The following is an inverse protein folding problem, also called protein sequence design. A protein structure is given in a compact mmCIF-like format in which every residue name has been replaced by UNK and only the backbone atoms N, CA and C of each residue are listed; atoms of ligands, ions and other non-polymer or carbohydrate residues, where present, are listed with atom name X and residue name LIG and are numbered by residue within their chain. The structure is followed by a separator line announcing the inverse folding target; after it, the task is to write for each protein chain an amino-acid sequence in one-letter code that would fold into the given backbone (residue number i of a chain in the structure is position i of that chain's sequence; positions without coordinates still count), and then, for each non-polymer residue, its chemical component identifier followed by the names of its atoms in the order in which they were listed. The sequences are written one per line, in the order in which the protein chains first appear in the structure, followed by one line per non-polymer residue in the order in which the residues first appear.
data_IF_012970456864
#
_entry.id   IF_012970456864
#
_cell.length_a   1.000
_cell.length_b   1.000
_cell.length_c   1.000
_cell.angle_alpha   90.00
_cell.angle_beta   90.00
_cell.angle_gamma   90.00
#
_symmetry.space_group_name_H-M   'P 1'
#
loop_
_entity.id
_entity.type
_entity.pdbx_description
1 polymer ?
#
# COMPACT_ATOMS: atom_id res chain seq x y z
N UNK A 1 -16.58 14.29 -29.85
CA UNK A 1 -15.98 13.86 -29.72
C UNK A 1 -15.60 13.81 -29.22
N UNK A 2 -15.56 14.23 -29.30
CA UNK A 2 -14.89 13.64 -28.65
C UNK A 2 -14.61 13.91 -27.82
N UNK A 3 -15.31 13.84 -27.41
CA UNK A 3 -15.00 13.72 -26.61
C UNK A 3 -14.98 13.16 -26.13
N UNK A 4 -15.20 12.45 -26.07
CA UNK A 4 -14.61 11.57 -26.06
C UNK A 4 -14.30 11.38 -26.02
N UNK A 5 -14.20 11.58 -25.91
CA UNK A 5 -12.53 11.32 -26.02
C UNK A 5 -12.06 12.31 -25.38
N UNK A 6 -12.82 13.21 -24.17
CA UNK A 6 -11.99 13.74 -24.18
C UNK A 6 -12.24 12.96 -22.39
N UNK A 7 -13.11 12.32 -21.91
CA UNK A 7 -13.78 11.99 -20.88
C UNK A 7 -12.38 10.46 -20.71
N UNK A 8 -12.77 10.03 -21.92
CA UNK A 8 -11.54 8.80 -22.15
C UNK A 8 -10.36 9.38 -21.22
N UNK A 9 -9.87 10.68 -21.84
CA UNK A 9 -8.68 10.95 -21.44
C UNK A 9 -8.55 11.30 -19.66
N UNK A 10 -9.72 10.72 -18.96
CA UNK A 10 -9.81 10.59 -17.70
C UNK A 10 -9.23 9.72 -17.53
N UNK A 11 -9.83 8.73 -17.50
CA UNK A 11 -9.76 7.95 -17.38
C UNK A 11 -8.10 7.09 -17.34
N UNK A 12 -7.96 7.65 -18.55
CA UNK A 12 -6.26 7.44 -18.49
C UNK A 12 -5.26 8.11 -17.50
N UNK A 13 -5.86 8.90 -17.34
CA UNK A 13 -5.28 9.75 -16.03
C UNK A 13 -5.08 9.13 -14.77
N UNK A 14 -6.25 8.47 -14.43
CA UNK A 14 -6.22 7.42 -13.70
C UNK A 14 -5.59 6.53 -13.35
N UNK A 15 -5.33 5.42 -15.37
CA UNK A 15 -4.38 4.26 -15.25
C UNK A 15 -2.80 4.54 -14.64
N UNK A 16 -2.60 5.99 -14.63
CA UNK A 16 -1.17 6.40 -14.34
C UNK A 16 -0.75 6.80 -12.74
N UNK A 17 -2.19 6.68 -12.50
CA UNK A 17 -1.67 6.75 -10.60
C UNK A 17 -2.34 5.14 -10.24
N UNK A 18 -1.21 4.14 -10.12
CA UNK A 18 -1.63 3.40 -10.00
C UNK A 18 -1.26 3.32 -8.12
N UNK A 19 -1.69 1.98 -7.52
CA UNK A 19 -1.64 2.00 -6.55
C UNK A 19 -1.37 0.62 -5.66
N UNK A 20 -0.88 0.56 -4.82
CA UNK A 20 0.11 -0.83 -3.81
C UNK A 20 -0.52 -0.42 -2.88
N UNK A 21 -1.55 -1.81 -2.51
CA UNK A 21 -2.09 -2.07 -0.98
C UNK A 21 -1.16 -2.88 -0.08
N UNK A 22 -1.23 -2.48 1.20
CA UNK A 22 -0.52 -2.94 1.97
C UNK A 22 -1.58 -3.68 3.08
N UNK A 23 -1.79 -4.88 4.01
CA UNK A 23 -2.37 -5.24 5.25
C UNK A 23 -1.74 -4.74 5.95
N UNK A 24 -1.68 -3.71 7.20
CA UNK A 24 -1.29 -3.80 8.11
C UNK A 24 -1.95 -4.27 9.45
N UNK A 25 -1.07 -5.52 9.85
CA UNK A 25 -1.53 -5.86 11.73
C UNK A 25 -1.10 -5.34 12.36
N UNK A 26 -1.56 -5.37 13.38
CA UNK A 26 -0.75 -4.66 14.37
C UNK A 26 -0.67 -5.64 15.46
N UNK A 27 0.98 -5.86 16.19
CA UNK A 27 0.82 -7.47 17.05
C UNK A 27 0.39 -6.31 18.53
N UNK A 28 -1.15 -7.05 18.97
CA UNK A 28 -1.41 -6.66 20.11
C UNK A 28 -0.43 -7.37 21.47
N UNK A 29 0.04 -8.08 21.12
CA UNK A 29 0.94 -9.04 22.15
C UNK A 29 2.45 -8.32 22.72
N UNK A 30 3.21 -8.47 21.54
CA UNK A 30 4.52 -7.87 21.07
C UNK A 30 4.66 -6.48 21.08
N UNK A 31 3.16 -5.55 20.95
CA UNK A 31 3.57 -4.50 20.37
C UNK A 31 3.92 -4.19 18.88
N UNK A 32 3.99 -3.38 18.16
CA UNK A 32 4.35 -3.04 16.60
C UNK A 32 3.73 -3.70 15.58
N UNK A 33 3.82 -3.34 14.46
CA UNK A 33 3.10 -3.51 13.32
C UNK A 33 3.75 -4.38 12.30
N UNK A 34 3.02 -5.37 11.50
CA UNK A 34 3.66 -5.97 10.43
C UNK A 34 2.89 -5.41 9.07
N UNK A 35 3.48 -5.29 7.97
CA UNK A 35 2.62 -4.74 6.96
C UNK A 35 3.23 -5.81 5.79
N UNK A 36 1.89 -6.13 4.47
CA UNK A 36 2.64 -7.52 3.54
C UNK A 36 1.51 -6.45 2.41
N UNK A 37 2.11 -6.58 0.81
CA UNK A 37 1.68 -6.06 0.11
C UNK A 37 0.52 -6.83 -0.91
N UNK A 38 -0.35 -6.43 -1.13
CA UNK A 38 -1.35 -7.55 -1.74
C UNK A 38 -0.43 -8.03 -3.62
N UNK A 39 -0.69 -9.67 -3.74
CA UNK A 39 0.05 -9.46 -4.84
C UNK A 39 1.77 -9.14 -5.04
N UNK A 40 2.13 -8.61 -4.31
CA UNK A 40 3.61 -8.68 -4.42
C UNK A 40 4.18 -9.34 -3.12
N UNK A 41 5.15 -9.53 -3.22
CA UNK A 41 6.09 -10.60 -2.03
C UNK A 41 6.73 -9.16 -1.55
N UNK A 42 6.13 -8.40 -0.83
CA UNK A 42 6.89 -7.46 0.11
C UNK A 42 6.24 -7.67 1.20
N UNK A 43 7.11 -7.17 2.35
CA UNK A 43 6.72 -7.65 3.76
C UNK A 43 7.93 -6.47 4.85
N UNK A 44 7.08 -5.65 5.37
CA UNK A 44 7.98 -5.37 6.02
C UNK A 44 7.09 -5.35 7.31
N UNK A 45 8.21 -4.83 8.59
CA UNK A 45 7.45 -3.97 9.69
C UNK A 45 7.53 -3.17 10.31
N UNK A 46 7.07 -2.37 11.78
CA UNK A 46 7.77 -1.52 12.42
C UNK A 46 7.15 -1.87 13.82
N UNK A 47 7.88 -0.58 14.76
CA UNK A 47 7.51 -0.56 16.20
C UNK A 47 6.67 0.63 16.28
N UNK A 48 6.23 1.49 15.37
CA UNK A 48 5.61 2.66 15.48
C UNK A 48 5.18 2.88 13.91
N UNK A 49 3.24 2.96 14.09
CA UNK A 49 3.52 3.52 12.92
C UNK A 49 3.96 4.40 12.09
N UNK A 50 5.00 5.40 12.65
CA UNK A 50 5.85 6.10 11.88
C UNK A 50 6.66 5.25 10.97
N UNK A 51 7.39 4.66 12.27
CA UNK A 51 8.33 3.72 11.79
C UNK A 51 8.08 2.46 10.67
N UNK A 52 6.92 1.88 10.65
CA UNK A 52 6.46 1.24 9.70
C UNK A 52 6.15 2.02 8.28
N UNK A 53 5.32 3.34 8.48
CA UNK A 53 5.05 3.94 7.20
C UNK A 53 6.60 4.05 6.74
N UNK A 54 8.10 4.42 6.99
CA UNK A 54 9.09 5.06 6.60
C UNK A 54 9.61 3.51 5.81
N UNK A 55 9.39 2.31 6.42
CA UNK A 55 10.02 1.03 5.90
C UNK A 55 9.06 0.85 5.16
N UNK A 56 7.63 0.88 5.13
CA UNK A 56 7.02 0.51 3.96
C UNK A 56 7.50 1.28 2.46
N UNK A 57 8.20 2.35 2.77
CA UNK A 57 8.44 3.39 1.42
C UNK A 57 9.50 2.41 1.14
N UNK A 58 10.32 2.17 1.96
CA UNK A 58 11.92 1.95 1.42
C UNK A 58 11.79 0.76 0.93
N UNK A 59 10.50 -0.21 1.19
CA UNK A 59 10.33 -1.71 0.72
C UNK A 59 9.81 -1.51 -0.67
N UNK A 60 8.92 -0.99 -0.75
CA UNK A 60 8.80 -0.74 -2.27
C UNK A 60 9.55 -0.08 -2.95
N UNK A 61 10.39 0.90 -2.67
CA UNK A 61 11.49 1.59 -3.41
C UNK A 61 12.62 0.52 -3.57
N UNK A 62 12.32 -0.73 -2.66
CA UNK A 62 13.92 -1.81 -3.18
C UNK A 62 12.78 -2.55 -4.00
N UNK A 63 11.57 -2.84 -4.40
CA UNK A 63 11.16 -3.90 -4.85
C UNK A 63 11.19 -3.50 -6.36
N UNK A 64 10.27 -2.19 -6.64
CA UNK A 64 10.35 -1.57 -7.73
C UNK A 64 11.80 -0.77 -8.04
N UNK A 65 12.67 -1.43 -9.00
CA UNK A 65 13.86 -0.23 -9.51
C UNK A 65 13.64 0.05 -10.73
N UNK A 66 14.91 0.78 -11.27
CA UNK A 66 14.64 1.63 -11.99
C UNK A 66 13.70 0.99 -13.26
N UNK A 67 13.93 -0.07 -13.70
CA UNK A 67 13.31 -0.91 -14.34
C UNK A 67 11.91 -0.98 -14.46
N UNK A 68 11.21 -1.14 -13.64
CA UNK A 68 9.69 -1.23 -13.02
C UNK A 68 9.38 0.18 -12.34
N UNK A 69 8.02 0.97 -12.89
CA UNK A 69 7.39 1.71 -12.61
C UNK A 69 6.96 2.14 -11.33
N UNK A 70 7.21 2.95 -10.39
CA UNK A 70 7.15 3.00 -9.38
C UNK A 70 5.21 2.80 -8.34
N UNK A 71 4.33 2.87 -7.98
CA UNK A 71 3.48 3.06 -7.72
C UNK A 71 3.09 4.45 -7.25
N UNK A 72 2.25 4.90 -7.55
CA UNK A 72 1.52 6.37 -7.54
C UNK A 72 1.65 6.56 -6.12
N UNK A 73 0.89 5.62 -5.73
CA UNK A 73 0.27 5.59 -4.36
C UNK A 73 0.29 4.40 -3.67
N UNK A 74 0.89 4.48 -2.12
CA UNK A 74 0.94 3.36 -1.11
C UNK A 74 -0.86 4.03 0.01
N UNK A 75 -1.77 2.38 -0.28
CA UNK A 75 -2.23 2.64 0.79
C UNK A 75 -2.13 1.81 2.06
N UNK A 76 -1.78 1.74 3.07
CA UNK A 76 -1.80 0.93 4.01
C UNK A 76 -3.43 0.85 4.70
N UNK A 77 -3.81 -0.68 4.55
CA UNK A 77 -5.27 -0.79 5.19
C UNK A 77 -5.19 -1.55 6.32
N UNK A 78 -5.59 -1.24 7.44
CA UNK A 78 -5.30 -1.71 8.65
C UNK A 78 -6.31 -2.83 8.77
N UNK A 79 -6.27 -4.00 9.52
CA UNK A 79 -6.57 -5.03 9.32
C UNK A 79 -6.41 -5.53 10.91
N UNK A 80 -7.96 -5.23 10.81
CA UNK A 80 -8.30 -4.97 12.94
C UNK A 80 -9.38 -6.09 13.56
N UNK A 81 -9.30 -7.45 14.12
CA UNK A 81 -10.20 -8.23 15.04
C UNK A 81 -10.77 -7.44 16.44
N UNK A 82 -11.78 -7.86 16.54
CA UNK A 82 -12.24 -7.25 17.96
C UNK A 82 -13.14 -8.51 18.54
N UNK A 83 -12.79 -9.01 19.82
CA UNK A 83 -13.46 -9.61 19.73
C UNK A 83 -14.12 -9.66 21.30
N UNK A 84 -15.39 -9.94 20.88
CA UNK A 84 -16.65 -9.63 22.09
C UNK A 84 -17.08 -10.68 22.54
N UNK A 85 -17.10 -10.93 24.11
CA UNK A 85 -17.66 -11.83 25.36
C UNK A 85 -19.31 -11.86 24.99
N UNK A 86 -19.63 -13.12 24.74
CA UNK A 86 -21.30 -13.49 24.84
C UNK A 86 -21.99 -13.19 25.84
#
# INVERSE_FOLDING_TARGET
MTASLQAEKKSSIFVTMSEIIFEVIEDEVDGGYSASALGYGIHTDGESLEELRQNVKEAVGCYFDETMKLPGVIRLHFVRDEVLAV
#
